data_IF_041945853618
#
_entry.id   IF_041945853618
#
_cell.length_a   1.000
_cell.length_b   1.000
_cell.length_c   1.000
_cell.angle_alpha   90.00
_cell.angle_beta   90.00
_cell.angle_gamma   90.00
#
_symmetry.space_group_name_H-M   'P 1'
#
loop_
_entity.id
_entity.type
_entity.pdbx_description
1 polymer ?
#
# COMPACT_ATOMS: atom_id res chain seq x y z
N UNK A 1 26.90 35.93 1.57
CA UNK A 1 25.90 35.72 1.39
C UNK A 1 25.19 35.97 2.83
N UNK A 2 25.71 35.41 4.14
CA UNK A 2 24.53 35.42 4.71
C UNK A 2 24.51 36.74 5.70
N UNK A 3 25.10 37.72 5.84
CA UNK A 3 24.60 38.86 6.07
C UNK A 3 24.10 40.04 5.47
N UNK A 4 24.06 40.15 4.25
CA UNK A 4 23.03 40.73 2.89
C UNK A 4 21.32 39.54 3.60
N UNK A 5 21.97 38.20 3.44
CA UNK A 5 20.48 37.38 4.34
C UNK A 5 19.68 38.20 5.37
N UNK A 6 20.42 38.10 6.12
CA UNK A 6 20.13 38.54 7.74
C UNK A 6 19.79 40.36 7.80
N UNK A 7 20.33 41.02 7.12
CA UNK A 7 20.04 42.90 6.42
C UNK A 7 18.44 42.69 6.21
N UNK A 8 17.94 41.45 4.78
CA UNK A 8 17.08 42.01 4.57
C UNK A 8 15.85 41.36 5.40
N UNK A 9 16.19 40.48 5.91
CA UNK A 9 15.00 39.87 6.61
C UNK A 9 14.91 40.61 8.13
N UNK A 10 15.18 41.44 8.06
CA UNK A 10 15.67 42.43 9.14
C UNK A 10 14.67 43.30 8.91
N UNK A 11 14.85 43.87 7.77
CA UNK A 11 14.41 44.59 7.20
C UNK A 11 12.57 44.51 7.11
N UNK A 12 12.77 43.26 6.00
CA UNK A 12 11.03 42.81 6.42
C UNK A 12 10.24 42.69 7.38
N UNK A 13 11.12 42.26 8.73
CA UNK A 13 10.50 42.11 9.89
C UNK A 13 10.04 43.65 10.26
N UNK A 14 10.85 44.36 10.14
CA UNK A 14 10.77 45.70 10.75
C UNK A 14 9.57 46.70 10.21
N UNK A 15 10.07 46.16 8.30
CA UNK A 15 8.43 46.71 7.64
C UNK A 15 7.22 45.78 7.80
N UNK A 16 7.00 44.77 8.47
CA UNK A 16 5.45 44.07 8.77
C UNK A 16 5.36 44.70 10.12
N UNK A 17 5.86 45.22 10.99
CA UNK A 17 5.46 45.45 11.94
C UNK A 17 5.29 46.86 12.10
N UNK A 18 5.81 47.47 11.20
CA UNK A 18 5.36 49.09 11.01
C UNK A 18 3.94 49.02 10.43
N UNK A 19 3.48 48.18 9.31
CA UNK A 19 2.45 48.18 8.66
C UNK A 19 1.22 47.09 9.30
N UNK A 20 1.02 46.22 9.61
CA UNK A 20 0.33 45.25 10.44
C UNK A 20 0.41 45.28 11.56
N UNK A 21 1.60 46.06 12.93
CA UNK A 21 1.25 45.41 13.77
C UNK A 21 1.43 44.37 14.66
N UNK A 22 0.91 43.99 15.87
CA UNK A 22 1.13 42.45 16.24
C UNK A 22 0.62 41.51 15.18
N UNK A 23 -0.21 41.89 14.25
CA UNK A 23 -0.91 40.58 12.99
C UNK A 23 0.06 40.59 12.34
N UNK A 24 1.38 41.43 12.07
CA UNK A 24 2.25 41.04 10.63
C UNK A 24 2.83 39.58 11.33
N UNK A 25 3.37 39.03 12.46
CA UNK A 25 3.93 38.20 13.04
C UNK A 25 2.99 37.08 12.63
N UNK A 26 1.86 36.92 12.86
CA UNK A 26 0.62 35.61 12.20
C UNK A 26 0.84 35.83 10.80
N UNK A 27 0.25 36.75 10.14
CA UNK A 27 0.25 37.15 8.55
C UNK A 27 1.49 36.18 7.86
N UNK A 28 2.88 36.39 8.23
CA UNK A 28 4.19 36.36 7.57
C UNK A 28 4.13 34.64 7.61
N UNK A 29 3.80 33.74 8.39
CA UNK A 29 4.06 32.30 8.04
C UNK A 29 3.25 32.05 7.26
N UNK A 30 1.85 32.93 7.45
CA UNK A 30 0.87 32.03 5.91
C UNK A 30 1.26 32.52 4.52
N UNK A 31 1.44 33.38 4.80
CA UNK A 31 2.61 34.01 3.15
C UNK A 31 3.55 33.08 2.95
N UNK A 32 4.48 32.79 3.74
CA UNK A 32 5.52 31.70 3.61
C UNK A 32 5.03 30.40 3.33
N UNK A 33 3.84 30.06 4.06
CA UNK A 33 3.40 28.48 3.63
C UNK A 33 2.71 28.43 2.43
N UNK A 34 1.95 29.79 1.94
CA UNK A 34 1.27 29.84 0.73
C UNK A 34 2.26 29.73 -0.85
N UNK A 35 3.52 30.34 -0.82
CA UNK A 35 4.32 30.74 -1.18
C UNK A 35 4.85 29.25 -1.70
N UNK A 36 5.48 28.51 -0.71
CA UNK A 36 6.32 27.16 -0.67
C UNK A 36 5.26 25.79 -1.31
N UNK A 37 4.47 25.97 -0.74
CA UNK A 37 2.81 25.43 -1.08
C UNK A 37 2.41 25.21 -2.81
N UNK A 38 2.63 27.05 -3.20
CA UNK A 38 2.40 27.49 -4.71
C UNK A 38 3.72 27.05 -5.16
N UNK A 39 5.13 27.25 -4.70
CA UNK A 39 6.09 26.42 -5.45
C UNK A 39 6.25 25.29 -5.64
N UNK A 40 5.80 24.25 -4.55
CA UNK A 40 5.28 23.11 -4.89
C UNK A 40 4.36 22.30 -5.44
N UNK A 41 3.55 23.01 -5.86
CA UNK A 41 2.64 22.62 -6.77
C UNK A 41 3.09 22.84 -8.28
N UNK A 42 3.79 24.04 -8.50
CA UNK A 42 4.90 24.01 -9.85
C UNK A 42 5.64 23.50 -9.73
N UNK A 43 6.08 22.89 -8.75
CA UNK A 43 7.24 21.89 -9.01
C UNK A 43 6.78 20.31 -9.51
N UNK A 44 5.85 20.19 -9.12
CA UNK A 44 4.92 18.86 -9.30
C UNK A 44 4.28 19.05 -10.64
N UNK A 45 3.96 20.19 -11.72
CA UNK A 45 3.59 20.42 -12.68
C UNK A 45 5.20 20.15 -13.37
N UNK A 46 6.19 20.61 -13.55
CA UNK A 46 7.30 20.60 -13.90
C UNK A 46 7.76 19.20 -14.18
N UNK A 47 7.56 18.46 -13.25
CA UNK A 47 7.94 17.14 -12.84
C UNK A 47 7.30 16.15 -14.08
N UNK A 48 5.46 16.31 -14.19
CA UNK A 48 5.11 15.24 -14.72
C UNK A 48 5.35 16.14 -16.34
N UNK A 49 5.51 17.16 -16.70
CA UNK A 49 5.53 17.84 -17.84
C UNK A 49 7.14 17.44 -18.29
N UNK A 50 8.35 17.37 -17.47
CA UNK A 50 9.60 16.65 -17.90
C UNK A 50 9.44 14.59 -18.00
N UNK A 51 8.43 14.12 -17.45
CA UNK A 51 8.22 13.15 -17.09
C UNK A 51 7.71 12.27 -18.46
N UNK A 52 6.78 13.69 -19.18
CA UNK A 52 5.81 12.87 -20.42
C UNK A 52 6.75 13.86 -21.27
N UNK A 53 7.60 14.68 -21.53
CA UNK A 53 8.89 14.76 -22.57
C UNK A 53 9.65 13.82 -22.65
N UNK A 54 10.30 12.75 -21.15
CA UNK A 54 11.03 11.62 -21.43
C UNK A 54 10.38 10.45 -21.99
N UNK A 55 9.11 10.47 -21.63
CA UNK A 55 8.49 9.15 -22.23
C UNK A 55 8.66 9.38 -23.58
N UNK A 56 8.12 10.38 -24.23
CA UNK A 56 7.77 10.88 -25.73
C UNK A 56 9.48 10.30 -26.44
N UNK A 57 10.58 10.74 -25.94
CA UNK A 57 11.69 10.46 -25.98
C UNK A 57 12.51 9.25 -26.14
N UNK A 58 11.31 8.06 -25.45
CA UNK A 58 11.79 6.53 -25.09
C UNK A 58 13.22 6.85 -23.93
N UNK A 59 13.05 7.88 -22.82
CA UNK A 59 14.18 8.04 -21.94
C UNK A 59 13.79 7.79 -20.69
N UNK A 60 12.55 7.37 -20.59
CA UNK A 60 12.06 6.68 -19.09
C UNK A 60 13.19 5.85 -18.17
N UNK A 61 13.17 5.38 -17.27
CA UNK A 61 13.41 4.95 -16.68
C UNK A 61 12.69 3.70 -16.10
N UNK A 62 13.28 2.61 -15.41
CA UNK A 62 12.53 1.16 -15.59
C UNK A 62 11.12 2.00 -14.36
N UNK A 63 11.79 2.09 -13.44
CA UNK A 63 10.46 2.42 -12.31
C UNK A 63 9.66 3.47 -12.99
N UNK A 64 10.45 4.79 -13.51
CA UNK A 64 9.23 5.36 -14.10
C UNK A 64 8.13 4.71 -15.27
N UNK A 65 8.65 3.69 -15.57
CA UNK A 65 7.78 2.92 -16.57
C UNK A 65 6.83 1.97 -16.02
N UNK A 66 7.39 1.28 -14.85
CA UNK A 66 6.15 0.47 -13.82
C UNK A 66 5.50 1.69 -13.18
N UNK A 67 5.22 2.86 -13.14
CA UNK A 67 4.39 3.18 -12.35
C UNK A 67 3.17 3.77 -13.48
N UNK A 68 3.76 3.92 -14.85
CA UNK A 68 2.99 4.22 -15.83
C UNK A 68 2.01 3.35 -16.45
N UNK A 69 2.87 1.99 -16.55
CA UNK A 69 1.76 0.62 -16.85
C UNK A 69 0.58 0.61 -15.73
N UNK A 70 1.14 0.46 -14.72
CA UNK A 70 0.23 0.71 -13.32
C UNK A 70 -1.17 1.34 -13.49
N UNK A 71 -0.78 2.64 -13.50
CA UNK A 71 -1.68 4.29 -14.06
C UNK A 71 -2.67 3.93 -14.97
N UNK A 72 -1.75 3.35 -16.25
CA UNK A 72 -2.44 3.22 -17.78
C UNK A 72 -3.55 2.14 -17.14
N UNK A 73 -3.46 0.56 -16.27
CA UNK A 73 -3.94 -0.14 -16.40
C UNK A 73 -5.35 0.19 -15.08
N UNK A 74 -5.18 1.09 -14.21
CA UNK A 74 -5.82 1.74 -13.53
C UNK A 74 -7.20 3.15 -13.94
N UNK A 75 -6.51 3.50 -15.31
CA UNK A 75 -7.18 4.90 -15.85
C UNK A 75 -7.92 3.80 -16.66
N UNK A 76 -7.91 2.30 -17.37
CA UNK A 76 -8.40 1.90 -17.97
C UNK A 76 -9.35 0.88 -17.14
N UNK A 77 -9.39 0.48 -16.23
CA UNK A 77 -10.04 -0.26 -15.76
C UNK A 77 -11.46 0.97 -14.84
N UNK A 78 -11.14 2.23 -14.62
CA UNK A 78 -11.99 3.22 -13.94
C UNK A 78 -12.58 4.02 -15.92
N UNK A 79 -12.36 3.44 -16.78
CA UNK A 79 -13.15 3.75 -18.28
C UNK A 79 -13.64 2.26 -18.55
N UNK A 80 -13.12 1.61 -18.04
CA UNK A 80 -14.18 0.17 -18.20
C UNK A 80 -15.74 0.68 -17.97
N UNK A 81 -16.58 -0.05 -18.75
CA UNK A 81 -18.39 -0.13 -18.32
C UNK A 81 -18.34 -0.21 -16.69
N UNK A 82 -18.91 0.23 -15.96
CA UNK A 82 -19.73 -0.66 -14.84
C UNK A 82 -19.73 -2.30 -14.78
N UNK A 83 -20.91 -2.16 -16.11
CA UNK A 83 -20.98 -4.09 -16.41
C UNK A 83 -19.62 -4.67 -15.85
N UNK A 84 -18.83 -4.37 -16.66
CA UNK A 84 -17.61 -5.02 -17.10
C UNK A 84 -16.59 -5.36 -15.60
N UNK A 85 -16.77 -3.84 -15.24
CA UNK A 85 -16.32 -3.70 -13.26
C UNK A 85 -16.91 -4.76 -12.21
N UNK A 86 -18.51 -4.44 -12.52
CA UNK A 86 -19.41 -5.52 -11.76
C UNK A 86 -18.94 -7.14 -12.26
N UNK A 87 -18.51 -7.73 -13.30
CA UNK A 87 -18.36 -8.63 -13.76
C UNK A 87 -17.11 -9.45 -13.35
N UNK A 88 -15.79 -8.32 -13.52
CA UNK A 88 -14.17 -8.94 -12.72
C UNK A 88 -14.41 -9.10 -11.66
N UNK A 89 -14.75 -8.03 -10.77
CA UNK A 89 -15.39 -7.99 -9.43
C UNK A 89 -16.00 -9.39 -8.67
N UNK A 90 -17.02 -9.95 -9.43
CA UNK A 90 -17.65 -11.05 -8.98
C UNK A 90 -17.09 -12.45 -9.45
N UNK A 91 -15.99 -12.28 -10.91
CA UNK A 91 -15.04 -13.58 -10.95
C UNK A 91 -13.46 -13.56 -10.05
N UNK A 92 -13.65 -12.33 -9.54
CA UNK A 92 -12.70 -12.28 -8.56
C UNK A 92 -13.04 -12.62 -6.94
N UNK A 93 -14.50 -12.55 -6.75
CA UNK A 93 -15.18 -13.11 -5.33
C UNK A 93 -15.11 -14.63 -5.26
N UNK A 94 -15.09 -15.47 -6.87
CA UNK A 94 -15.29 -16.56 -6.89
C UNK A 94 -14.31 -17.25 -6.90
N UNK A 95 -12.99 -16.89 -7.16
CA UNK A 95 -11.67 -17.22 -7.30
C UNK A 95 -11.55 -16.95 -6.11
N UNK A 96 -11.45 -15.94 -5.28
CA UNK A 96 -11.08 -16.01 -3.64
C UNK A 96 -11.74 -17.17 -2.72
N UNK A 97 -13.11 -17.21 -3.06
CA UNK A 97 -13.78 -18.01 -2.80
C UNK A 97 -13.63 -19.85 -3.19
N UNK A 98 -13.54 -19.65 -3.80
CA UNK A 98 -12.75 -21.83 -4.15
C UNK A 98 -11.34 -21.56 -3.49
N UNK A 99 -10.61 -20.71 -3.91
CA UNK A 99 -9.18 -20.60 -2.93
C UNK A 99 -9.40 -20.76 -1.58
N UNK A 100 -10.19 -20.73 -1.19
CA UNK A 100 -10.71 -20.55 0.36
C UNK A 100 -11.15 -22.13 0.99
N UNK A 101 -11.95 -22.76 -0.57
CA UNK A 101 -12.89 -23.87 -0.37
C UNK A 101 -11.70 -24.87 -0.42
N UNK A 102 -11.08 -24.45 -1.33
CA UNK A 102 -9.93 -25.31 -1.58
C UNK A 102 -8.85 -25.71 -0.35
N UNK A 103 -8.49 -24.50 0.47
CA UNK A 103 -7.20 -24.56 1.47
C UNK A 103 -8.48 -25.59 2.52
N UNK A 104 -9.66 -25.32 3.00
CA UNK A 104 -10.59 -25.99 3.88
C UNK A 104 -10.72 -27.29 3.85
N UNK A 105 -10.48 -27.68 2.55
CA UNK A 105 -10.76 -28.94 2.37
C UNK A 105 -9.57 -29.81 2.27
N UNK A 106 -8.26 -29.21 1.68
CA UNK A 106 -7.33 -29.78 2.41
C UNK A 106 -7.00 -29.84 3.71
N UNK A 107 -7.15 -28.64 4.61
CA UNK A 107 -7.19 -28.86 5.98
C UNK A 107 -8.24 -30.11 6.94
N UNK A 108 -9.13 -29.99 6.14
CA UNK A 108 -10.10 -30.97 6.52
C UNK A 108 -9.40 -32.44 6.40
N UNK A 109 -9.13 -33.14 5.29
CA UNK A 109 -8.29 -34.17 4.56
C UNK A 109 -7.66 -34.41 5.75
N UNK A 110 -6.26 -33.56 5.74
CA UNK A 110 -5.31 -33.87 7.02
C UNK A 110 -5.69 -33.67 8.05
N UNK A 111 -6.73 -33.44 8.52
CA UNK A 111 -7.05 -33.62 10.31
C UNK A 111 -7.25 -34.79 9.87
N UNK A 112 -8.37 -35.35 9.07
CA UNK A 112 -9.07 -36.66 8.97
C UNK A 112 -7.91 -38.08 9.10
N UNK A 113 -6.88 -37.72 8.28
CA UNK A 113 -5.95 -38.61 8.10
C UNK A 113 -5.34 -38.86 9.58
N UNK A 114 -4.67 -37.49 10.61
CA UNK A 114 -4.09 -37.55 11.54
C UNK A 114 -5.34 -38.47 12.61
N UNK A 115 -6.47 -38.11 12.78
CA UNK A 115 -7.35 -38.74 13.65
C UNK A 115 -7.53 -40.31 13.53
N UNK A 116 -7.17 -40.63 12.19
CA UNK A 116 -7.16 -42.01 11.58
C UNK A 116 -6.23 -43.07 11.96
N UNK A 117 -4.87 -41.49 12.28
CA UNK A 117 -3.68 -42.88 12.57
C UNK A 117 -3.41 -42.64 13.97
N UNK A 118 -4.22 -41.71 14.96
CA UNK A 118 -4.42 -42.01 16.47
C UNK A 118 -5.19 -43.02 16.88
N UNK A 119 -6.25 -42.90 16.03
CA UNK A 119 -6.78 -44.25 16.48
C UNK A 119 -6.44 -45.59 16.39
N UNK A 120 -5.52 -45.85 15.12
CA UNK A 120 -4.90 -47.11 14.98
C UNK A 120 -3.56 -47.40 15.92
N UNK A 121 -2.80 -46.18 16.44
CA UNK A 121 -2.00 -46.25 17.58
C UNK A 121 -2.77 -46.82 18.69
N UNK A 122 -3.94 -46.38 19.41
CA UNK A 122 -4.67 -46.92 20.56
C UNK A 122 -5.35 -47.76 20.59
N UNK A 123 -5.68 -48.42 19.11
CA UNK A 123 -6.09 -49.92 19.35
C UNK A 123 -4.52 -50.80 19.24
N UNK A 124 -3.93 -50.59 18.62
CA UNK A 124 -2.40 -51.31 18.75
C UNK A 124 -1.70 -51.41 20.19
N UNK A 125 -1.96 -49.82 21.07
CA UNK A 125 -1.61 -49.81 22.41
C UNK A 125 -2.49 -50.55 23.53
N UNK A 126 -3.91 -50.88 23.16
CA UNK A 126 -4.66 -51.43 23.54
C UNK A 126 -4.39 -53.07 23.94
N UNK A 127 -4.13 -53.63 22.53
CA UNK A 127 -3.43 -55.07 22.14
C UNK A 127 -2.61 -54.79 22.35
N UNK A 128 -1.90 -54.48 22.60
CA UNK A 128 0.00 -54.71 22.93
C UNK A 128 -0.38 -54.96 24.68
N UNK A 129 -0.98 -54.30 25.64
CA UNK A 129 -1.18 -54.38 26.44
C UNK A 129 -2.42 -55.66 27.04
N UNK A 130 -3.30 -55.77 26.56
CA UNK A 130 -4.05 -57.38 26.81
C UNK A 130 -3.24 -58.47 26.79
N UNK A 131 -2.35 -58.21 25.62
CA UNK A 131 -1.23 -59.61 25.59
C UNK A 131 -0.07 -59.78 26.67
N UNK A 132 0.00 -58.83 27.62
CA UNK A 132 0.88 -58.70 28.68
C UNK A 132 0.56 -58.94 29.93
N UNK A 133 -1.04 -59.04 30.08
CA UNK A 133 -1.87 -59.40 31.39
C UNK A 133 -2.34 -60.70 31.02
N UNK A 134 -2.52 -61.64 30.18
CA UNK A 134 -2.41 -63.25 29.87
C UNK A 134 -0.94 -63.84 30.37
N UNK A 135 0.03 -63.14 30.60
CA UNK A 135 1.19 -63.94 30.62
C UNK A 135 1.69 -64.01 32.25
N UNK A 136 1.07 -63.65 33.14
CA UNK A 136 1.24 -63.11 34.09
C UNK A 136 0.21 -63.99 35.29
N UNK A 137 -0.03 -64.63 35.14
CA UNK A 137 -0.86 -65.95 35.82
C UNK A 137 -0.11 -67.13 36.12
#
# INVERSE_FOLDING_TARGET
MTVVGMLIALFITLLSIAFLGPYGAAVLPILVFGMVFSISQQNKQIYKDIKLIREKLGLLREEEEIEEEVQKSIDEYNKSDPEMRSKINEDIEKETQNSIDEYNESDFVERSEVDKEIEAELEQYINDNEVKEDKKE
#
